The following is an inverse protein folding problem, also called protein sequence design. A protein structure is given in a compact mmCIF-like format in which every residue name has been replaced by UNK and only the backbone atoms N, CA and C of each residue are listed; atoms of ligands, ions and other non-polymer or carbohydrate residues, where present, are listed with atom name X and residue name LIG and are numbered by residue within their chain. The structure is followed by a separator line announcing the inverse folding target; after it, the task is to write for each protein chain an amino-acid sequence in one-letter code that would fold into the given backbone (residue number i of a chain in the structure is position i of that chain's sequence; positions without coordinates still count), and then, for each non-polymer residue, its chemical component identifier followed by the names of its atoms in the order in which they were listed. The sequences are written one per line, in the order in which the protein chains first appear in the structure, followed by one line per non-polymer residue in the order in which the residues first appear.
data_IF_062393137939
#
_entry.id   IF_062393137939
#
_cell.length_a   1.000
_cell.length_b   1.000
_cell.length_c   1.000
_cell.angle_alpha   90.00
_cell.angle_beta   90.00
_cell.angle_gamma   90.00
#
_symmetry.space_group_name_H-M   'P 1'
#
loop_
_entity.id
_entity.type
_entity.pdbx_description
1 polymer ?
#
# COMPACT_ATOMS: atom_id res chain seq x y z
N UNK A 1 -46.18 40.85 18.28
CA UNK A 1 -45.15 40.65 17.62
C UNK A 1 -44.21 39.43 18.16
N UNK A 2 -44.29 38.04 18.26
CA UNK A 2 -43.67 37.01 17.35
C UNK A 2 -42.59 37.11 17.94
N UNK A 3 -41.95 36.33 19.00
CA UNK A 3 -41.61 34.92 18.30
C UNK A 3 -39.74 35.02 17.90
N UNK A 4 -39.37 34.12 18.75
CA UNK A 4 -37.90 33.13 17.79
C UNK A 4 -36.79 33.17 19.15
N UNK A 5 -37.63 32.28 19.99
CA UNK A 5 -35.92 31.26 21.29
C UNK A 5 -36.97 30.09 21.15
N UNK A 6 -37.26 29.46 20.11
CA UNK A 6 -37.59 28.07 20.06
C UNK A 6 -36.81 26.65 19.19
N UNK A 7 -36.23 27.14 18.21
CA UNK A 7 -35.87 26.44 17.31
C UNK A 7 -34.20 25.81 17.47
N UNK A 8 -33.47 26.22 18.28
CA UNK A 8 -32.14 25.35 18.36
C UNK A 8 -32.11 24.20 19.31
N UNK A 9 -33.07 24.71 20.44
CA UNK A 9 -33.42 22.98 21.48
C UNK A 9 -34.47 22.33 20.80
N UNK A 10 -35.50 22.37 20.16
CA UNK A 10 -36.13 21.77 19.55
C UNK A 10 -35.49 20.90 18.49
N UNK A 11 -34.46 21.52 17.92
CA UNK A 11 -33.16 20.50 16.51
C UNK A 11 -32.45 20.01 17.44
N UNK A 12 -31.76 20.17 18.68
CA UNK A 12 -30.90 19.76 19.51
C UNK A 12 -31.56 18.28 20.03
N UNK A 13 -32.56 18.20 20.46
CA UNK A 13 -33.55 16.67 20.87
C UNK A 13 -34.46 16.37 20.30
N UNK A 14 -34.55 17.07 18.72
CA UNK A 14 -34.60 15.72 17.29
C UNK A 14 -33.83 14.79 16.87
N UNK A 15 -32.74 15.87 17.06
CA UNK A 15 -31.04 14.90 16.64
C UNK A 15 -30.85 13.90 17.41
N UNK A 16 -30.73 14.06 18.78
CA UNK A 16 -30.77 13.06 19.58
C UNK A 16 -31.32 11.93 20.09
N UNK A 17 -32.94 12.65 20.01
CA UNK A 17 -33.88 11.35 19.60
C UNK A 17 -33.53 10.12 18.27
N UNK A 18 -33.51 10.72 16.98
CA UNK A 18 -32.60 10.22 16.11
C UNK A 18 -31.48 9.27 15.98
N UNK A 19 -30.53 9.61 16.42
CA UNK A 19 -29.29 8.74 17.33
C UNK A 19 -29.92 7.44 18.21
N UNK A 20 -30.52 7.94 18.94
CA UNK A 20 -30.81 6.78 19.66
C UNK A 20 -32.05 5.90 19.07
N UNK A 21 -32.85 6.17 18.57
CA UNK A 21 -34.24 4.87 17.61
C UNK A 21 -33.05 4.74 16.45
N UNK A 22 -31.92 5.22 15.89
CA UNK A 22 -31.04 4.50 14.90
C UNK A 22 -30.28 3.49 15.74
N UNK A 23 -29.82 3.28 17.02
CA UNK A 23 -28.96 2.48 17.36
C UNK A 23 -29.58 1.41 18.56
N UNK A 24 -31.00 1.66 18.85
CA UNK A 24 -32.05 0.40 18.71
C UNK A 24 -32.65 -0.45 17.69
N UNK A 25 -32.78 0.36 16.78
CA UNK A 25 -33.02 -0.45 15.53
C UNK A 25 -32.12 -1.11 14.50
N UNK A 26 -30.67 -1.08 15.19
CA UNK A 26 -29.62 -1.97 14.56
C UNK A 26 -29.73 -3.37 15.53
N UNK A 27 -30.11 -2.87 16.99
CA UNK A 27 -29.72 -3.98 18.07
C UNK A 27 -30.78 -4.68 17.79
N UNK A 28 -32.09 -4.51 17.47
CA UNK A 28 -33.49 -5.52 17.21
C UNK A 28 -33.23 -6.26 15.85
N UNK A 29 -32.06 -6.19 14.91
CA UNK A 29 -31.90 -7.10 13.86
C UNK A 29 -30.97 -8.79 14.09
N UNK A 30 -30.60 -8.59 15.71
CA UNK A 30 -29.32 -9.38 15.85
C UNK A 30 -30.49 -10.66 16.33
N UNK A 31 -31.81 -10.46 16.71
CA UNK A 31 -31.83 -11.51 17.73
C UNK A 31 -33.19 -12.26 16.96
N UNK A 32 -33.21 -13.25 16.77
CA UNK A 32 -34.26 -14.44 16.11
C UNK A 32 -33.81 -15.75 16.85
N UNK A 33 -34.68 -16.09 17.12
CA UNK A 33 -34.33 -17.02 18.66
C UNK A 33 -34.06 -18.43 18.06
N UNK A 34 -32.47 -18.87 18.92
CA UNK A 34 -32.81 -20.64 18.68
C UNK A 34 -34.35 -21.39 19.33
N UNK A 35 -34.21 -22.23 18.47
CA UNK A 35 -35.21 -23.28 18.64
C UNK A 35 -34.86 -23.93 19.66
N UNK A 36 -35.19 -24.78 20.88
CA UNK A 36 -34.59 -26.06 21.50
C UNK A 36 -35.87 -26.67 21.22
N UNK A 37 -35.08 -27.92 21.20
CA UNK A 37 -35.74 -28.95 20.42
C UNK A 37 -35.12 -30.43 21.52
N UNK A 38 -35.29 -30.51 22.89
CA UNK A 38 -34.74 -31.44 23.52
C UNK A 38 -35.17 -33.23 23.10
N UNK A 39 -34.63 -34.35 22.78
CA UNK A 39 -34.77 -35.15 23.66
C UNK A 39 -33.50 -36.09 23.08
N UNK A 40 -33.64 -36.89 23.85
CA UNK A 40 -32.82 -38.40 23.87
C UNK A 40 -31.56 -39.22 23.97
N UNK A 41 -31.39 -39.66 24.90
CA UNK A 41 -30.49 -40.96 24.79
C UNK A 41 -29.20 -41.44 24.14
N UNK A 42 -27.91 -41.55 24.97
CA UNK A 42 -27.01 -42.59 24.78
C UNK A 42 -27.00 -43.62 23.36
N UNK A 43 -26.04 -43.40 22.59
CA UNK A 43 -25.36 -44.74 22.36
C UNK A 43 -23.54 -44.16 21.40
N UNK A 44 -23.21 -45.26 22.56
CA UNK A 44 -21.45 -45.04 22.08
C UNK A 44 -21.80 -45.81 20.27
N UNK A 45 -21.43 -45.01 18.74
CA UNK A 45 -21.10 -46.24 17.81
C UNK A 45 -19.81 -45.04 17.19
N UNK A 46 -18.62 -45.43 17.13
CA UNK A 46 -17.37 -45.64 16.27
C UNK A 46 -18.21 -45.54 14.61
N UNK A 47 -17.62 -44.34 14.18
CA UNK A 47 -17.67 -44.20 12.82
C UNK A 47 -16.74 -43.21 11.93
N UNK A 48 -15.49 -43.91 11.49
CA UNK A 48 -14.86 -43.15 10.92
C UNK A 48 -15.97 -42.05 9.69
N UNK A 49 -15.62 -40.49 9.63
CA UNK A 49 -16.37 -40.15 8.62
C UNK A 49 -15.28 -39.30 7.36
N UNK A 50 -15.87 -39.56 6.18
CA UNK A 50 -14.67 -39.57 4.99
C UNK A 50 -15.08 -37.99 5.30
N UNK A 51 -13.57 -37.43 4.78
CA UNK A 51 -13.30 -36.04 4.12
C UNK A 51 -14.40 -34.87 4.34
N UNK A 52 -14.20 -33.90 5.46
CA UNK A 52 -15.77 -33.01 5.14
C UNK A 52 -14.57 -31.86 3.69
N UNK A 53 -15.00 -32.11 2.96
CA UNK A 53 -14.70 -30.72 1.65
C UNK A 53 -15.30 -29.55 2.39
N UNK A 54 -14.45 -28.55 2.64
CA UNK A 54 -14.85 -27.25 2.96
C UNK A 54 -16.11 -26.73 1.55
N UNK A 55 -17.53 -26.18 2.13
CA UNK A 55 -18.23 -25.37 1.34
C UNK A 55 -17.38 -24.24 0.69
N UNK A 56 -17.64 -25.05 -0.80
CA UNK A 56 -16.91 -23.16 -1.12
C UNK A 56 -17.83 -22.73 -2.44
N UNK A 57 -19.28 -22.95 -1.61
CA UNK A 57 -20.09 -22.05 -2.50
C UNK A 57 -19.85 -20.62 -1.37
N UNK A 58 -19.37 -19.45 -2.93
CA UNK A 58 -19.23 -17.86 -2.28
C UNK A 58 -18.12 -17.70 -2.78
N UNK A 59 -16.89 -18.64 -2.59
CA UNK A 59 -15.66 -18.47 -2.95
C UNK A 59 -15.94 -17.79 -4.17
N UNK A 60 -14.72 -16.98 -5.09
CA UNK A 60 -14.18 -16.55 -6.48
C UNK A 60 -13.15 -17.61 -6.57
N UNK A 61 -12.94 -17.97 -7.80
CA UNK A 61 -11.73 -18.32 -8.30
C UNK A 61 -11.07 -17.20 -8.60
N UNK A 62 -9.26 -17.08 -8.37
CA UNK A 62 -8.57 -16.45 -8.75
C UNK A 62 -8.08 -16.30 -9.84
N UNK A 63 -8.54 -15.18 -10.54
CA UNK A 63 -8.25 -14.74 -11.81
C UNK A 63 -7.47 -15.08 -12.53
N UNK A 64 -7.23 -15.79 -14.37
CA UNK A 64 -5.74 -15.94 -14.77
C UNK A 64 -5.19 -14.81 -14.59
N UNK A 65 -4.10 -15.01 -14.83
CA UNK A 65 -2.57 -13.82 -14.83
C UNK A 65 -2.75 -13.41 -16.31
N UNK A 66 -3.26 -12.08 -16.71
CA UNK A 66 -4.13 -11.60 -17.81
C UNK A 66 -2.22 -10.44 -18.22
N UNK A 67 -2.20 -10.40 -19.61
CA UNK A 67 -1.32 -9.07 -20.20
C UNK A 67 0.08 -8.59 -19.40
N UNK A 68 0.59 -10.10 -19.47
CA UNK A 68 1.65 -9.68 -18.36
C UNK A 68 2.94 -9.66 -19.58
N UNK A 69 4.02 -8.44 -19.45
CA UNK A 69 4.63 -7.76 -20.06
C UNK A 69 5.95 -8.30 -19.76
N UNK A 70 6.13 -8.80 -19.04
CA UNK A 70 7.18 -9.50 -18.46
C UNK A 70 7.57 -10.34 -17.26
N UNK A 71 8.62 -11.52 -17.24
CA UNK A 71 8.56 -12.15 -16.13
C UNK A 71 10.52 -12.19 -15.32
N UNK A 72 10.59 -11.73 -14.08
CA UNK A 72 11.13 -11.80 -13.26
C UNK A 72 11.29 -13.32 -12.17
N UNK A 73 12.12 -14.08 -11.95
CA UNK A 73 12.66 -15.17 -11.41
C UNK A 73 11.69 -16.32 -11.85
N UNK A 74 11.05 -16.33 -12.61
CA UNK A 74 10.29 -17.91 -13.88
C UNK A 74 10.14 -17.55 -14.78
N UNK A 75 9.71 -18.20 -15.62
CA UNK A 75 9.34 -18.52 -17.12
C UNK A 75 7.72 -18.20 -17.42
N UNK A 76 6.81 -18.00 -18.26
CA UNK A 76 5.38 -18.36 -18.24
C UNK A 76 4.94 -19.33 -17.97
N UNK A 77 5.48 -20.52 -18.63
CA UNK A 77 5.29 -22.05 -18.67
C UNK A 77 5.31 -22.66 -17.34
N UNK A 78 6.61 -22.27 -16.63
CA UNK A 78 6.55 -22.74 -15.40
C UNK A 78 5.74 -22.53 -14.44
N UNK A 79 5.70 -21.23 -14.47
CA UNK A 79 4.82 -20.33 -13.38
C UNK A 79 3.11 -21.09 -13.53
N UNK A 80 3.11 -21.08 -14.80
CA UNK A 80 1.24 -21.69 -15.03
C UNK A 80 1.59 -23.27 -14.36
N UNK A 81 2.30 -24.13 -14.38
CA UNK A 81 2.57 -25.48 -13.52
C UNK A 81 2.52 -25.11 -12.28
N UNK A 82 3.12 -24.34 -11.80
CA UNK A 82 3.83 -24.01 -10.30
C UNK A 82 2.65 -23.78 -9.15
N UNK A 83 1.45 -23.17 -10.08
CA UNK A 83 0.08 -22.49 -9.43
C UNK A 83 -0.43 -24.05 -9.13
N UNK A 84 -0.67 -24.80 -9.70
CA UNK A 84 -1.28 -26.42 -9.41
C UNK A 84 -1.11 -26.71 -8.41
N UNK A 85 -1.84 -27.49 -7.17
CA UNK A 85 -1.85 -27.77 -6.26
C UNK A 85 -1.45 -26.88 -4.90
N UNK A 86 -0.86 -25.53 -5.45
CA UNK A 86 -0.37 -24.87 -4.64
C UNK A 86 -1.38 -23.68 -3.58
N UNK A 87 -1.26 -23.32 -2.61
CA UNK A 87 -1.75 -22.04 -2.08
C UNK A 87 -0.88 -21.08 -2.29
N UNK A 88 -1.60 -20.05 -3.22
CA UNK A 88 -1.06 -19.18 -3.47
C UNK A 88 -1.30 -17.63 -3.08
N UNK A 89 0.06 -16.89 -2.63
CA UNK A 89 -0.21 -15.57 -2.18
C UNK A 89 -0.19 -14.69 -3.47
N UNK A 90 -0.89 -14.15 -3.66
CA UNK A 90 -1.26 -13.17 -4.91
C UNK A 90 -0.82 -11.90 -4.15
N UNK A 91 0.38 -11.03 -4.30
CA UNK A 91 0.79 -9.88 -3.77
C UNK A 91 1.09 -8.40 -4.91
N UNK A 92 0.19 -7.88 -4.92
CA UNK A 92 -0.06 -6.55 -5.56
C UNK A 92 0.63 -5.43 -5.41
N UNK A 93 2.05 -5.24 -6.03
CA UNK A 93 2.97 -4.09 -5.15
C UNK A 93 3.41 -3.56 -6.68
N UNK A 94 4.17 -2.08 -5.91
CA UNK A 94 4.76 -1.65 -7.12
C UNK A 94 6.28 -0.72 -5.79
N UNK A 95 7.14 -0.67 -6.75
CA UNK A 95 8.60 -0.91 -5.63
C UNK A 95 8.69 0.78 -5.25
N UNK A 96 8.20 1.21 -5.82
CA UNK A 96 8.54 2.96 -5.27
C UNK A 96 7.27 3.30 -4.30
N UNK A 97 6.32 2.33 -3.41
CA UNK A 97 5.15 2.42 -2.64
C UNK A 97 5.90 2.06 -1.67
N UNK A 98 5.67 3.27 -0.55
CA UNK A 98 6.40 2.84 0.74
C UNK A 98 5.74 1.91 1.55
N UNK A 99 4.44 1.78 1.68
CA UNK A 99 3.64 0.71 2.50
C UNK A 99 3.75 -0.62 1.31
N UNK A 100 3.96 -0.66 0.03
CA UNK A 100 4.27 -2.07 -0.42
C UNK A 100 5.68 -2.21 0.29
N UNK A 101 6.50 -1.47 0.19
CA UNK A 101 7.95 -2.11 0.55
C UNK A 101 8.28 -2.65 2.21
N UNK A 102 7.67 -1.74 2.94
CA UNK A 102 6.98 -2.44 4.43
C UNK A 102 6.69 -3.60 4.52
N UNK A 103 5.59 -3.77 3.37
CA UNK A 103 5.55 -5.48 3.72
C UNK A 103 6.50 -6.36 3.34
N UNK A 104 7.08 -5.95 2.35
CA UNK A 104 8.52 -7.02 1.45
C UNK A 104 9.12 -7.77 2.53
N UNK A 105 9.90 -7.33 3.45
CA UNK A 105 10.64 -8.37 4.99
C UNK A 105 9.67 -9.45 5.49
N UNK A 106 8.51 -8.84 5.81
CA UNK A 106 7.26 -10.48 6.02
C UNK A 106 6.86 -11.22 4.49
N UNK A 107 6.93 -10.79 3.48
CA UNK A 107 6.24 -11.76 2.52
C UNK A 107 8.00 -12.24 2.20
N UNK A 108 8.79 -11.92 2.07
CA UNK A 108 10.00 -12.63 1.63
C UNK A 108 10.20 -13.86 3.04
N UNK A 109 10.37 -13.62 4.30
CA UNK A 109 10.17 -14.21 5.47
C UNK A 109 9.04 -15.64 4.99
N UNK A 110 7.82 -15.02 4.76
CA UNK A 110 6.92 -16.15 4.36
C UNK A 110 7.77 -17.13 2.86
N UNK A 111 7.79 -16.73 2.16
CA UNK A 111 8.61 -17.14 0.50
C UNK A 111 9.52 -18.06 1.83
N UNK A 112 10.23 -17.67 1.99
CA UNK A 112 11.16 -18.80 2.81
C UNK A 112 10.90 -19.62 3.79
N UNK A 113 10.13 -19.52 4.60
CA UNK A 113 9.72 -20.36 5.62
C UNK A 113 8.71 -21.48 4.89
N UNK A 114 7.93 -21.02 4.26
CA UNK A 114 6.49 -21.78 3.63
C UNK A 114 6.67 -22.55 1.94
N UNK A 115 7.73 -21.92 1.00
CA UNK A 115 7.69 -21.96 -0.32
C UNK A 115 7.43 -23.84 -0.35
N UNK A 116 8.51 -24.51 0.68
CA UNK A 116 9.07 -26.15 0.23
C UNK A 116 7.60 -26.71 0.98
N UNK A 117 6.74 -26.08 1.21
CA UNK A 117 5.85 -26.91 2.18
C UNK A 117 4.12 -26.61 1.24
N UNK A 118 4.38 -25.86 0.01
CA UNK A 118 3.25 -26.20 -0.50
C UNK A 118 2.68 -24.50 -0.82
N UNK A 119 3.92 -23.23 -0.18
CA UNK A 119 2.82 -22.25 -0.53
C UNK A 119 3.97 -21.68 -2.00
N UNK A 120 2.58 -20.96 -2.91
CA UNK A 120 3.75 -20.53 -3.90
C UNK A 120 3.42 -18.46 -3.63
N UNK A 121 4.03 -17.56 -3.77
CA UNK A 121 3.92 -16.17 -3.94
C UNK A 121 4.54 -15.59 -5.22
N UNK A 122 3.52 -15.00 -5.55
CA UNK A 122 3.53 -14.46 -6.48
C UNK A 122 3.15 -13.00 -6.70
N UNK A 123 4.54 -12.08 -6.97
CA UNK A 123 4.42 -10.45 -7.15
C UNK A 123 3.89 -10.43 -8.20
N UNK A 124 2.74 -9.71 -8.32
CA UNK A 124 2.15 -9.05 -9.39
C UNK A 124 2.49 -7.18 -9.32
N UNK A 125 3.65 -7.09 -10.32
CA UNK A 125 4.47 -5.74 -10.05
C UNK A 125 3.48 -4.81 -11.27
N UNK A 126 2.35 -3.66 -10.30
CA UNK A 126 1.79 -3.36 -10.96
C UNK A 126 2.08 -1.79 -10.95
N UNK A 127 2.41 -0.83 -11.89
CA UNK A 127 2.86 0.04 -12.07
C UNK A 127 1.68 1.26 -11.70
N UNK A 128 2.28 2.04 -10.29
CA UNK A 128 1.71 3.32 -10.54
C UNK A 128 2.52 4.61 -11.45
N UNK A 129 3.79 4.61 -11.91
CA UNK A 129 4.17 5.33 -12.75
C UNK A 129 5.04 4.80 -13.53
N UNK A 130 5.10 5.49 -14.14
CA UNK A 130 5.97 5.29 -15.95
C UNK A 130 7.39 4.60 -16.09
N UNK A 131 7.86 4.88 -15.06
CA UNK A 131 9.34 4.46 -15.08
C UNK A 131 9.38 3.18 -14.52
N UNK A 132 8.31 2.69 -13.36
CA UNK A 132 7.99 1.74 -13.12
C UNK A 132 8.02 0.31 -13.86
N UNK A 133 7.51 1.21 -15.56
CA UNK A 133 7.45 -0.26 -16.65
C UNK A 133 8.33 -0.87 -16.91
N UNK A 134 9.36 0.02 -16.51
CA UNK A 134 10.62 -0.58 -17.47
C UNK A 134 11.35 -1.53 -16.56
N UNK A 135 11.60 -3.20 -16.91
CA UNK A 135 11.78 -4.11 -15.97
C UNK A 135 12.98 -4.13 -15.31
N UNK A 136 14.03 -3.51 -16.12
CA UNK A 136 15.34 -3.45 -15.48
C UNK A 136 15.48 -2.57 -14.05
N UNK A 137 14.71 -2.18 -13.86
CA UNK A 137 14.42 -1.04 -13.06
C UNK A 137 13.53 -2.05 -12.13
N UNK A 138 12.53 -2.43 -12.24
CA UNK A 138 12.11 -4.22 -11.31
C UNK A 138 13.29 -4.91 -10.83
N UNK A 139 14.00 -5.10 -11.68
CA UNK A 139 15.01 -6.61 -11.58
C UNK A 139 15.40 -5.65 -10.69
N UNK A 140 16.33 -4.73 -10.24
CA UNK A 140 16.91 -3.80 -9.21
C UNK A 140 16.05 -3.76 -8.00
N UNK A 141 15.18 -3.43 -7.62
CA UNK A 141 14.23 -3.62 -6.74
C UNK A 141 14.23 -4.82 -6.45
N UNK A 142 13.59 -5.84 -7.00
CA UNK A 142 13.05 -7.30 -6.97
C UNK A 142 15.06 -7.88 -6.23
N UNK A 143 16.31 -7.62 -6.57
CA UNK A 143 17.97 -8.19 -6.09
C UNK A 143 17.27 -7.46 -4.52
N UNK A 144 17.40 -5.49 -4.89
CA UNK A 144 17.79 -4.88 -3.48
C UNK A 144 16.82 -5.49 -2.49
N UNK A 145 15.32 -5.46 -2.32
CA UNK A 145 14.62 -6.50 -1.26
C UNK A 145 14.67 -7.84 -1.31
N UNK A 146 15.80 -8.53 -1.74
CA UNK A 146 15.58 -10.02 -1.58
C UNK A 146 14.30 -10.93 -1.84
N UNK A 147 13.82 -10.47 -3.01
CA UNK A 147 12.58 -11.03 -3.39
C UNK A 147 13.07 -12.19 -4.66
N UNK A 148 12.90 -13.76 -3.90
CA UNK A 148 13.30 -14.67 -4.69
C UNK A 148 12.10 -15.37 -5.32
N UNK A 149 11.29 -15.14 -4.74
CA UNK A 149 9.79 -15.75 -5.72
C UNK A 149 9.54 -14.67 -6.93
N UNK A 150 8.74 -15.86 -7.77
CA UNK A 150 8.43 -15.45 -8.92
C UNK A 150 7.19 -13.99 -9.08
N UNK A 151 7.99 -12.75 -10.01
CA UNK A 151 7.42 -11.52 -10.24
C UNK A 151 6.72 -11.30 -11.51
N UNK A 152 6.25 -11.23 -12.26
CA UNK A 152 5.41 -10.88 -12.97
C UNK A 152 5.08 -9.27 -12.85
N UNK A 153 4.89 -8.85 -14.50
CA UNK A 153 4.38 -7.14 -14.96
C UNK A 153 3.49 -7.07 -15.60
N UNK A 154 2.60 -6.32 -14.61
CA UNK A 154 1.29 -5.91 -15.47
C UNK A 154 0.94 -4.88 -15.67
N UNK A 155 2.06 -4.04 -16.93
CA UNK A 155 2.60 -2.91 -17.08
C UNK A 155 0.82 -2.15 -17.59
N UNK A 156 0.26 -2.90 -18.34
CA UNK A 156 -1.30 -3.13 -18.79
C UNK A 156 -2.32 -2.56 -17.62
N UNK A 157 -2.02 -2.92 -16.17
CA UNK A 157 -3.08 -3.02 -15.23
C UNK A 157 -4.02 -4.21 -15.67
N UNK A 158 -3.96 -4.61 -16.40
CA UNK A 158 -5.05 -6.11 -16.89
C UNK A 158 -5.17 -6.89 -15.90
N UNK A 159 -4.08 -7.67 -15.34
CA UNK A 159 -4.33 -8.85 -14.03
C UNK A 159 -4.92 -7.58 -13.00
N UNK A 160 -4.08 -6.62 -12.32
CA UNK A 160 -5.04 -5.93 -11.31
C UNK A 160 -6.44 -5.58 -11.63
N UNK A 161 -7.05 -5.43 -13.03
CA UNK A 161 -8.70 -5.31 -13.13
C UNK A 161 -9.10 -6.36 -13.03
N UNK A 162 -8.61 -7.84 -13.37
CA UNK A 162 -9.36 -9.45 -13.39
C UNK A 162 -9.52 -9.23 -12.08
N UNK A 163 -8.15 -8.75 -10.96
CA UNK A 163 -8.29 -9.01 -9.50
C UNK A 163 -9.61 -7.53 -8.84
N UNK A 164 -10.21 -7.01 -9.76
CA UNK A 164 -11.01 -6.28 -9.28
C UNK A 164 -10.11 -5.25 -8.44
N UNK A 165 -8.70 -4.70 -8.02
CA UNK A 165 -8.11 -4.58 -7.58
C UNK A 165 -7.86 -2.66 -7.63
N UNK A 166 -7.98 -2.13 -6.32
CA UNK A 166 -7.97 -0.41 -6.33
C UNK A 166 -6.65 -0.08 -5.39
N UNK A 167 -5.98 -0.71 -4.87
CA UNK A 167 -4.98 -0.50 -3.96
C UNK A 167 -3.68 -1.23 -3.81
N UNK A 168 -2.72 -0.37 -3.47
CA UNK A 168 -1.33 -0.77 -3.58
C UNK A 168 -0.90 -0.66 -1.50
N UNK A 169 -0.48 -1.36 -1.04
CA UNK A 169 0.07 -2.91 -1.45
C UNK A 169 -1.73 -3.83 -1.27
N UNK A 170 -1.94 -4.60 -2.45
CA UNK A 170 -3.21 -5.60 -1.47
C UNK A 170 -2.92 -7.11 -1.55
N UNK A 171 -3.40 -8.21 -0.80
CA UNK A 171 -2.71 -9.66 -0.91
C UNK A 171 -4.24 -10.14 -1.04
N UNK A 172 -4.35 -11.17 -2.11
CA UNK A 172 -4.85 -12.14 -2.16
C UNK A 172 -4.39 -13.94 -1.87
N UNK A 173 -5.21 -14.49 -1.17
CA UNK A 173 -4.53 -15.74 -1.16
C UNK A 173 -5.15 -16.93 -1.29
N UNK A 174 -5.22 -17.53 -2.71
CA UNK A 174 -6.02 -18.90 -2.98
C UNK A 174 -5.61 -19.95 -1.96
N UNK A 175 -6.13 -20.70 -1.90
CA UNK A 175 -6.49 -22.29 -1.53
C UNK A 175 -5.98 -23.33 -3.01
N UNK A 176 -5.44 -24.34 -3.06
CA UNK A 176 -4.82 -25.40 -3.22
C UNK A 176 -6.13 -25.58 -4.93
N UNK A 177 -7.13 -25.00 -4.92
CA UNK A 177 -8.13 -25.75 -5.89
C UNK A 177 -8.41 -24.47 -6.59
N UNK A 178 -7.58 -23.31 -6.32
CA UNK A 178 -7.63 -21.58 -6.65
C UNK A 178 -8.35 -21.35 -6.15
N UNK A 179 -9.70 -21.55 -5.20
CA UNK A 179 -10.33 -20.72 -5.03
C UNK A 179 -9.72 -19.17 -4.28
N UNK A 180 -9.81 -18.01 -3.90
CA UNK A 180 -9.51 -16.95 -2.79
C UNK A 180 -10.17 -16.89 -1.52
N UNK A 181 -9.59 -17.44 -0.57
CA UNK A 181 -9.74 -17.76 0.81
C UNK A 181 -9.50 -16.41 1.64
N UNK A 182 -8.75 -15.46 1.41
CA UNK A 182 -8.49 -14.36 1.93
C UNK A 182 -8.39 -13.12 0.80
N UNK A 183 -8.45 -11.48 1.80
CA UNK A 183 -8.40 -10.76 0.94
C UNK A 183 -7.80 -9.35 2.07
N UNK A 184 -7.13 -8.63 1.69
CA UNK A 184 -5.92 -7.53 2.79
C UNK A 184 -5.70 -6.83 1.90
N UNK A 185 -6.25 -5.43 2.05
CA UNK A 185 -6.06 -4.48 1.43
C UNK A 185 -5.17 -3.57 2.53
N UNK A 186 -3.93 -2.95 1.88
CA UNK A 186 -2.87 -2.13 2.52
C UNK A 186 -1.71 -2.93 3.07
N UNK A 187 -0.85 -2.08 4.08
CA UNK A 187 -0.13 -2.33 4.54
C UNK A 187 -0.68 -2.77 6.27
N UNK A 188 0.06 -4.03 6.54
CA UNK A 188 -0.36 -5.03 8.42
C UNK A 188 -0.89 -6.00 7.66
N UNK A 189 -1.83 -6.30 9.00
CA UNK A 189 -2.50 -7.46 9.28
C UNK A 189 -1.45 -9.18 9.16
N UNK A 190 -0.20 -8.88 9.50
CA UNK A 190 0.77 -10.20 8.88
C UNK A 190 0.76 -10.90 9.73
N UNK A 191 0.18 -10.69 10.68
CA UNK A 191 0.30 -12.18 11.93
C UNK A 191 -1.43 -13.08 11.53
N UNK A 192 -2.29 -12.15 11.00
CA UNK A 192 -3.24 -12.89 10.20
C UNK A 192 -3.19 -13.62 9.07
N UNK A 193 -2.83 -12.96 8.56
CA UNK A 193 -2.17 -13.31 6.69
C UNK A 193 -1.69 -14.74 6.66
N UNK A 194 -0.57 -14.51 7.62
CA UNK A 194 0.18 -15.98 8.31
C UNK A 194 -0.04 -17.17 8.69
N UNK A 195 -1.68 -16.76 9.46
CA UNK A 195 -2.54 -17.78 9.95
C UNK A 195 -3.20 -18.45 8.67
N UNK A 196 -3.39 -17.40 8.12
CA UNK A 196 -4.40 -17.93 6.99
C UNK A 196 -3.68 -18.74 5.79
N UNK A 197 -2.15 -18.72 5.65
CA UNK A 197 -1.32 -18.98 5.18
C UNK A 197 -1.03 -20.69 5.82
N UNK A 198 -1.01 -20.95 7.02
CA UNK A 198 -0.94 -21.78 7.63
C UNK A 198 -1.67 -22.87 7.58
N UNK A 199 -3.37 -22.05 8.04
CA UNK A 199 -4.18 -22.93 7.88
C UNK A 199 -4.89 -23.54 6.11
N UNK A 200 -4.86 -22.99 5.28
CA UNK A 200 -4.97 -23.43 3.87
C UNK A 200 -3.63 -24.70 3.55
N UNK A 201 -2.25 -24.31 4.14
CA UNK A 201 -1.04 -25.55 3.97
C UNK A 201 -1.58 -26.41 4.35
N UNK A 202 -1.89 -26.36 6.15
CA UNK A 202 -2.98 -27.79 6.27
C UNK A 202 -4.24 -28.40 5.79
N UNK A 203 -4.82 -27.56 5.16
CA UNK A 203 -6.16 -28.08 4.64
C UNK A 203 -5.72 -29.01 3.17
N UNK A 204 -4.58 -28.28 2.29
CA UNK A 204 -3.90 -28.79 1.22
C UNK A 204 -3.35 -30.13 1.31
N UNK A 205 -2.18 -30.01 2.29
CA UNK A 205 -1.72 -31.15 3.39
C UNK A 205 -2.86 -32.24 3.25
N UNK A 206 -3.81 -31.98 3.96
CA UNK A 206 -4.66 -33.17 4.42
C UNK A 206 -5.38 -33.61 2.67
N UNK A 207 -6.33 -32.73 2.25
CA UNK A 207 -7.01 -32.69 0.81
C UNK A 207 -6.00 -33.88 -0.40
N UNK A 208 -4.62 -33.53 0.13
CA UNK A 208 -3.48 -34.47 -0.80
C UNK A 208 -2.58 -35.54 -0.03
N UNK A 209 -3.10 -36.17 1.45
CA UNK A 209 -2.12 -37.03 1.92
C UNK A 209 -1.41 -37.06 2.27
N UNK A 210 -0.50 -35.70 1.94
CA UNK A 210 0.88 -35.28 2.79
C UNK A 210 0.45 -35.23 4.74
N UNK A 211 1.78 -36.14 5.06
CA UNK A 211 2.09 -35.88 6.18
C UNK A 211 2.42 -34.33 6.59
N UNK A 212 1.20 -34.11 7.64
CA UNK A 212 1.29 -32.72 7.82
C UNK A 212 2.59 -31.96 8.59
N UNK A 213 3.18 -30.67 8.47
CA UNK A 213 4.08 -30.31 9.63
C UNK A 213 3.69 -29.87 10.81
N UNK A 214 3.84 -29.79 11.61
CA UNK A 214 3.29 -28.91 12.69
C UNK A 214 3.16 -27.48 12.59
N UNK A 215 2.08 -26.53 13.01
CA UNK A 215 2.27 -25.23 12.76
C UNK A 215 3.48 -24.57 13.30
N UNK A 216 3.75 -23.90 12.36
CA UNK A 216 5.56 -22.92 12.87
C UNK A 216 4.73 -21.79 13.11
N UNK A 217 5.76 -21.57 14.71
CA UNK A 217 5.43 -20.35 15.49
C UNK A 217 5.44 -19.25 13.90
N UNK A 218 4.76 -17.65 14.13
CA UNK A 218 4.36 -16.66 13.32
C UNK A 218 5.90 -16.09 13.05
N UNK A 219 6.31 -15.39 12.25
CA UNK A 219 7.24 -14.20 11.71
C UNK A 219 6.86 -13.14 13.33
N UNK A 220 7.87 -12.71 13.75
CA UNK A 220 8.12 -11.43 14.23
C UNK A 220 8.89 -10.54 13.63
N UNK A 221 8.65 -9.73 13.00
CA UNK A 221 9.70 -8.41 12.79
C UNK A 221 8.88 -7.73 13.14
N UNK A 222 9.37 -6.33 13.48
CA UNK A 222 8.63 -5.15 13.81
C UNK A 222 8.04 -4.31 13.31
N UNK A 223 6.81 -4.00 13.27
CA UNK A 223 5.79 -3.37 12.63
C UNK A 223 5.92 -2.26 12.63
N UNK A 224 5.55 -1.18 11.40
CA UNK A 224 5.77 0.22 11.05
C UNK A 224 4.93 0.77 11.89
N UNK A 225 4.85 1.21 13.24
CA UNK A 225 3.92 2.46 14.12
C UNK A 225 3.45 3.41 13.02
N UNK A 226 2.38 3.64 12.47
CA UNK A 226 2.42 5.02 11.87
C UNK A 226 1.50 5.77 12.79
N UNK A 227 1.41 7.29 12.83
CA UNK A 227 0.32 7.88 13.24
C UNK A 227 -0.51 7.98 12.23
N UNK A 228 -2.06 8.01 12.50
CA UNK A 228 -3.31 8.64 11.81
C UNK A 228 -3.20 9.83 11.57
N UNK A 229 -2.95 10.85 12.35
CA UNK A 229 -2.44 12.23 12.19
C UNK A 229 -1.39 12.69 11.28
N UNK A 230 -1.50 12.02 10.00
CA UNK A 230 -0.17 13.12 8.99
C UNK A 230 -0.51 13.38 7.96
N UNK A 231 0.22 14.04 7.23
CA UNK A 231 0.27 14.40 5.74
C UNK A 231 -0.56 13.29 5.37
N UNK A 232 -1.62 13.54 4.02
CA UNK A 232 -1.65 12.31 2.92
C UNK A 232 -0.29 12.56 2.14
N UNK A 233 -0.64 11.09 0.97
CA UNK A 233 0.20 11.58 0.09
C UNK A 233 0.69 12.61 -1.33
N UNK A 234 1.07 13.43 -1.33
CA UNK A 234 1.20 14.86 -2.21
C UNK A 234 1.57 13.99 -3.48
N UNK A 235 0.58 14.43 -4.90
CA UNK A 235 1.05 13.88 -5.88
C UNK A 235 1.43 15.50 -7.12
N UNK A 236 2.09 15.16 -7.73
CA UNK A 236 3.29 16.24 -8.58
C UNK A 236 2.49 16.27 -10.27
N UNK A 237 1.85 14.85 -10.18
CA UNK A 237 1.40 14.68 -11.44
C UNK A 237 0.23 15.73 -12.06
N UNK A 238 -0.54 16.19 -12.90
CA UNK A 238 -2.03 16.12 -12.97
C UNK A 238 -2.98 15.53 -13.35
N UNK A 239 -2.57 14.15 -13.29
CA UNK A 239 -3.95 12.93 -13.18
C UNK A 239 -4.38 12.54 -12.31
N UNK A 240 -3.60 12.71 -10.97
CA UNK A 240 -4.13 12.47 -9.79
C UNK A 240 -4.46 13.26 -8.89
N UNK A 241 -4.61 14.41 -9.47
CA UNK A 241 -4.87 16.14 -8.64
C UNK A 241 -6.48 15.90 -8.45
N UNK A 242 -7.48 15.00 -9.10
CA UNK A 242 -8.70 15.04 -9.28
C UNK A 242 -9.13 14.70 -8.50
N UNK A 243 -10.10 16.00 -7.09
CA UNK A 243 -10.10 15.70 -5.31
C UNK A 243 -9.26 15.33 -4.72
N UNK A 244 -8.03 15.62 -5.00
CA UNK A 244 -7.28 15.60 -3.50
C UNK A 244 -5.81 16.52 -4.24
N UNK A 245 -6.44 17.62 -4.95
CA UNK A 245 -5.12 18.76 -5.23
C UNK A 245 -4.62 19.47 -4.19
N UNK A 246 -3.31 19.23 -4.01
CA UNK A 246 -2.56 19.82 -3.03
C UNK A 246 -1.31 20.95 -2.97
N UNK A 247 -1.40 21.18 -4.17
CA UNK A 247 -0.68 22.24 -5.38
C UNK A 247 -0.97 23.75 -4.27
N UNK A 248 -0.04 24.28 -3.69
CA UNK A 248 -0.79 25.19 -2.64
C UNK A 248 -0.18 26.76 -3.62
N UNK A 249 0.67 26.66 -4.88
CA UNK A 249 1.38 27.92 -5.47
C UNK A 249 0.25 28.63 -6.60
N UNK A 250 0.16 29.36 -6.51
CA UNK A 250 -1.56 30.32 -6.94
C UNK A 250 -1.04 30.15 -8.47
N UNK A 251 -0.29 30.01 -9.25
CA UNK A 251 -0.61 29.41 -10.58
C UNK A 251 -0.99 28.23 -10.92
N UNK A 252 -0.70 27.04 -9.85
CA UNK A 252 -1.54 26.05 -9.82
C UNK A 252 -0.97 25.05 -11.50
N UNK A 253 -2.18 24.08 -11.24
CA UNK A 253 -1.02 23.08 -12.83
C UNK A 253 -1.83 23.73 -14.01
N UNK A 254 -0.90 24.10 -14.96
CA UNK A 254 -1.09 23.89 -16.18
C UNK A 254 -0.64 22.53 -17.22
N UNK A 255 -1.62 21.63 -17.53
CA UNK A 255 -1.10 20.30 -18.26
C UNK A 255 -0.02 20.55 -19.47
N UNK A 256 1.24 19.71 -19.13
CA UNK A 256 1.93 19.74 -20.24
C UNK A 256 3.11 20.74 -20.81
N UNK A 257 2.38 21.91 -19.81
CA UNK A 257 2.93 23.33 -20.00
C UNK A 257 4.28 23.34 -19.09
N UNK A 258 5.43 24.27 -19.05
CA UNK A 258 6.52 24.77 -18.44
C UNK A 258 5.76 26.33 -17.54
N UNK A 259 5.94 26.05 -16.18
CA UNK A 259 5.19 27.01 -15.42
C UNK A 259 6.15 27.76 -14.75
N UNK A 260 6.43 29.05 -14.87
CA UNK A 260 7.49 29.22 -13.13
C UNK A 260 6.21 29.73 -12.04
N UNK A 261 7.02 28.79 -11.30
CA UNK A 261 6.08 29.10 -9.88
C UNK A 261 6.89 29.66 -8.59
N UNK A 262 6.49 30.78 -7.61
CA UNK A 262 6.97 31.00 -6.86
C UNK A 262 6.22 31.02 -5.52
N UNK A 263 7.04 30.79 -4.45
CA UNK A 263 6.64 30.48 -3.07
C UNK A 263 5.74 31.30 -3.00
N UNK A 264 4.85 31.54 -1.86
CA UNK A 264 3.73 32.37 -1.83
C UNK A 264 4.32 32.93 -0.15
N UNK A 265 4.05 34.15 0.38
CA UNK A 265 4.66 34.17 1.76
C UNK A 265 3.57 33.54 2.79
N UNK A 266 2.56 32.75 2.72
CA UNK A 266 1.35 32.41 3.35
C UNK A 266 1.17 31.08 2.55
N UNK A 267 2.07 29.93 3.31
CA UNK A 267 1.58 28.56 3.04
C UNK A 267 0.69 27.50 4.52
N UNK A 268 -0.25 26.91 3.61
CA UNK A 268 -1.04 25.66 4.56
C UNK A 268 -0.12 24.14 4.77
N UNK A 269 -0.40 23.75 5.94
CA UNK A 269 -0.42 22.55 6.23
C UNK A 269 -0.97 21.34 5.16
N UNK A 270 0.13 20.05 4.88
CA UNK A 270 -0.08 19.40 3.94
C UNK A 270 -0.86 19.43 2.41
N UNK A 271 -0.03 20.78 2.15
CA UNK A 271 0.46 21.40 1.09
C UNK A 271 1.66 21.70 0.55
N UNK A 272 2.11 21.18 -1.13
CA UNK A 272 3.22 21.67 -1.68
C UNK A 272 3.35 22.99 -2.20
N UNK A 273 4.67 23.60 -2.31
CA UNK A 273 4.64 24.89 -3.43
C UNK A 273 6.45 24.92 -3.62
N UNK A 274 6.03 25.37 -5.04
CA UNK A 274 7.42 25.42 -5.84
C UNK A 274 7.75 27.18 -6.33
N UNK A 275 9.50 26.91 -6.45
CA UNK A 275 9.70 28.35 -6.96
C UNK A 275 10.77 27.46 -8.17
N UNK A 276 11.03 28.21 -9.30
CA UNK A 276 11.50 28.01 -10.44
C UNK A 276 10.79 27.79 -11.36
N UNK A 277 11.19 27.30 -12.65
CA UNK A 277 10.22 26.80 -14.10
C UNK A 277 9.78 25.21 -13.83
N UNK A 278 9.15 24.41 -13.71
CA UNK A 278 8.80 23.31 -13.51
C UNK A 278 7.92 22.69 -14.82
N UNK A 279 7.95 21.44 -15.27
CA UNK A 279 7.17 21.49 -16.54
C UNK A 279 5.97 20.44 -16.25
N UNK A 280 5.17 20.41 -16.31
CA UNK A 280 3.90 19.75 -15.30
C UNK A 280 3.44 18.75 -16.83
N UNK A 281 3.71 17.51 -15.98
CA UNK A 281 3.54 16.12 -16.92
C UNK A 281 2.38 15.37 -16.15
N UNK A 282 2.15 14.12 -17.02
CA UNK A 282 1.30 13.49 -16.65
C UNK A 282 0.84 12.49 -14.77
N UNK A 283 2.21 12.33 -14.80
CA UNK A 283 2.39 11.48 -13.27
C UNK A 283 3.89 11.93 -12.45
N UNK A 284 3.88 13.30 -12.75
CA UNK A 284 4.81 14.21 -12.12
C UNK A 284 4.98 15.41 -12.57
N UNK A 285 6.57 16.28 -11.69
CA UNK A 285 6.35 17.69 -12.13
C UNK A 285 7.99 17.20 -12.67
N UNK A 286 8.62 18.03 -13.95
CA UNK A 286 10.18 18.05 -14.15
C UNK A 286 10.82 19.52 -14.02
N UNK A 287 11.65 19.35 -13.71
CA UNK A 287 12.26 21.09 -12.87
C UNK A 287 13.24 21.44 -14.47
N UNK A 288 12.92 22.44 -15.27
CA UNK A 288 13.24 22.77 -16.38
C UNK A 288 14.43 23.73 -16.19
N UNK A 289 14.25 24.97 -15.26
CA UNK A 289 14.90 26.24 -14.95
C UNK A 289 16.66 25.30 -13.96
N UNK A 290 17.64 26.09 -13.91
CA UNK A 290 18.91 25.02 -13.43
C UNK A 290 18.50 25.22 -12.14
N UNK A 291 17.72 25.59 -11.47
CA UNK A 291 17.46 25.61 -10.00
C UNK A 291 15.88 25.66 -9.67
N UNK A 292 15.14 25.10 -8.83
CA UNK A 292 14.33 25.39 -7.98
C UNK A 292 14.17 24.91 -6.47
N UNK A 293 13.07 25.09 -6.09
CA UNK A 293 12.97 24.80 -4.70
C UNK A 293 11.31 24.41 -4.50
N UNK A 294 11.26 22.73 -3.83
CA UNK A 294 10.16 22.39 -3.32
C UNK A 294 9.98 22.76 -2.00
N UNK A 295 8.65 23.26 -1.68
CA UNK A 295 8.25 23.88 0.03
C UNK A 295 7.02 22.80 0.35
N UNK A 296 7.38 22.01 1.61
CA UNK A 296 6.17 21.44 1.81
C UNK A 296 5.91 21.60 3.22
N UNK A 297 5.00 22.53 4.29
CA UNK A 297 4.85 22.19 5.94
C UNK A 297 3.73 20.77 5.88
N UNK A 298 4.59 20.15 6.68
CA UNK A 298 3.97 18.91 6.80
C UNK A 298 3.70 18.05 7.68
N UNK A 299 2.90 17.11 8.10
CA UNK A 299 2.82 16.44 9.73
C UNK A 299 2.87 14.73 9.32
N UNK A 300 4.30 14.32 10.10
CA UNK A 300 4.30 13.09 10.30
C UNK A 300 5.85 12.82 10.81
N UNK A 301 6.52 11.32 10.97
CA UNK A 301 7.72 11.10 11.12
C UNK A 301 8.42 10.62 10.39
N UNK A 302 8.09 10.13 9.37
CA UNK A 302 8.46 10.05 8.04
C UNK A 302 8.65 10.32 7.23
N UNK A 303 9.34 10.89 5.71
CA UNK A 303 8.66 11.28 4.79
C UNK A 303 9.89 10.98 3.84
N UNK A 304 8.88 10.57 2.77
CA UNK A 304 9.96 10.13 1.37
C UNK A 304 9.54 10.20 0.32
N UNK A 305 10.84 10.82 -1.00
CA UNK A 305 9.78 11.01 -2.28
C UNK A 305 10.29 9.97 -3.09
N UNK A 306 9.40 9.97 -4.41
CA UNK A 306 9.34 9.36 -4.82
C UNK A 306 9.90 10.20 -6.07
N UNK A 307 11.10 10.06 -6.83
CA UNK A 307 11.65 10.94 -7.89
C UNK A 307 12.81 10.40 -8.72
N UNK A 308 13.16 10.64 -10.65
CA UNK A 308 13.92 10.39 -11.12
C UNK A 308 14.47 11.54 -11.39
N UNK A 309 15.45 11.09 -12.23
CA UNK A 309 16.42 12.32 -13.25
C UNK A 309 17.82 12.65 -11.87
N UNK A 310 18.80 12.51 -12.67
CA UNK A 310 20.07 12.44 -11.15
C UNK A 310 20.41 14.13 -11.35
N UNK A 311 20.19 13.79 -9.64
CA UNK A 311 20.28 14.97 -9.26
C UNK A 311 20.99 14.96 -7.85
N UNK A 312 21.08 16.24 -7.08
CA UNK A 312 21.78 16.00 -5.46
C UNK A 312 20.46 17.12 -4.81
N UNK A 313 20.31 16.94 -4.06
CA UNK A 313 18.93 17.57 -3.28
C UNK A 313 19.49 18.18 -1.82
N UNK A 314 19.32 18.60 -1.53
CA UNK A 314 19.76 19.46 -0.72
C UNK A 314 18.47 19.49 0.46
N UNK A 315 18.88 19.39 1.51
CA UNK A 315 17.19 18.99 2.73
C UNK A 315 17.32 20.08 3.88
N UNK A 316 16.16 21.01 3.12
CA UNK A 316 16.26 21.73 4.84
C UNK A 316 15.06 21.79 5.74
N UNK A 317 15.07 21.90 6.69
CA UNK A 317 14.06 21.90 8.04
C UNK A 317 13.68 22.92 8.92
N UNK A 318 12.35 23.59 8.51
CA UNK A 318 12.29 24.83 9.50
C UNK A 318 13.11 25.92 8.91
N UNK A 319 13.41 25.89 7.98
CA UNK A 319 14.73 26.75 7.52
C UNK A 319 16.30 26.86 7.65
N UNK A 320 16.36 25.80 8.40
CA UNK A 320 17.87 24.90 8.58
C UNK A 320 18.09 23.71 8.03
N UNK A 321 19.36 23.88 7.75
CA UNK A 321 19.89 22.45 7.20
C UNK A 321 19.62 21.58 8.12
N UNK A 322 18.72 20.41 7.63
CA UNK A 322 18.84 18.51 8.17
C UNK A 322 19.22 18.42 8.87
N UNK A 323 18.80 18.21 10.38
CA UNK A 323 19.80 17.68 11.38
C UNK A 323 20.19 16.45 11.47
N UNK A 324 21.32 15.75 11.68
CA UNK A 324 21.87 14.65 11.24
C UNK A 324 20.87 13.43 12.16
N UNK A 325 19.92 13.83 13.57
CA UNK A 325 19.34 12.84 13.97
C UNK A 325 17.84 12.66 13.25
N UNK A 326 17.75 13.48 12.22
CA UNK A 326 16.35 13.49 11.44
C UNK A 326 16.66 12.87 10.13
N UNK A 327 18.01 12.13 9.79
CA UNK A 327 18.55 11.52 8.66
C UNK A 327 17.74 10.89 8.02
N UNK A 328 16.50 10.59 6.99
CA UNK A 328 15.83 9.25 6.52
C UNK A 328 17.26 8.56 5.99
N UNK A 329 17.35 7.22 5.97
CA UNK A 329 18.34 6.47 5.35
C UNK A 329 18.65 6.57 3.95
N UNK A 330 18.09 7.60 3.42
CA UNK A 330 18.83 7.69 1.82
C UNK A 330 19.60 9.63 2.02
N UNK A 331 19.77 9.68 3.00
CA UNK A 331 20.78 11.69 3.29
C UNK A 331 22.07 10.64 3.47
N UNK A 332 22.39 11.52 3.18
CA UNK A 332 24.13 10.71 3.12
C UNK A 332 24.51 12.31 4.18
N UNK A 333 25.77 12.56 4.63
CA UNK A 333 26.58 13.04 5.88
C UNK A 333 26.47 14.50 5.36
N UNK A 334 26.22 15.58 4.76
CA UNK A 334 26.09 16.41 4.13
C UNK A 334 24.32 17.23 4.24
N UNK A 335 23.61 16.29 4.52
CA UNK A 335 22.13 16.61 4.94
C UNK A 335 21.50 16.67 3.05
N UNK A 336 22.40 16.09 2.24
CA UNK A 336 22.15 15.89 0.61
C UNK A 336 21.44 14.43 0.21
N UNK A 337 20.55 14.57 -0.64
CA UNK A 337 19.97 13.11 -1.34
C UNK A 337 20.54 13.04 -2.51
N UNK A 338 21.34 12.14 -2.91
CA UNK A 338 21.87 11.94 -4.67
C UNK A 338 20.92 10.60 -4.68
N UNK A 339 19.93 11.68 -5.82
CA UNK A 339 19.55 10.86 -6.98
C UNK A 339 19.82 10.23 -7.81
N UNK A 340 19.56 8.79 -8.14
CA UNK A 340 20.72 8.03 -9.25
C UNK A 340 19.92 7.14 -10.10
N UNK A 341 18.70 6.77 -9.55
CA UNK A 341 18.11 5.48 -10.12
C UNK A 341 16.38 6.53 -9.48
N UNK A 342 15.91 6.20 -10.45
CA UNK A 342 14.17 6.29 -10.82
C UNK A 342 13.75 5.39 -9.25
N UNK A 343 12.94 6.25 -8.29
CA UNK A 343 12.51 5.29 -7.07
C UNK A 343 12.03 6.39 -5.97
N UNK A 344 12.37 5.09 -4.74
CA UNK A 344 11.85 6.08 -3.28
C UNK A 344 12.99 6.15 -2.96
N UNK A 345 13.28 7.13 -2.06
CA UNK A 345 14.25 7.95 -1.08
C UNK A 345 13.68 8.19 0.01
N UNK A 346 14.16 7.65 1.18
CA UNK A 346 13.44 8.47 2.48
C UNK A 346 14.29 9.25 3.03
N UNK A 347 13.99 10.58 3.22
CA UNK A 347 14.50 11.51 3.24
C UNK A 347 14.26 12.40 4.37
N UNK A 348 13.24 11.99 5.41
CA UNK A 348 13.63 12.03 7.23
C UNK A 348 12.95 11.04 7.64
N UNK A 349 13.20 10.91 8.43
CA UNK A 349 12.70 9.68 9.97
C UNK A 349 13.11 10.15 11.26
N UNK A 350 12.26 10.91 11.84
CA UNK A 350 12.03 10.93 13.65
C UNK A 350 11.32 10.12 14.55
N UNK A 351 11.91 10.06 15.83
CA UNK A 351 11.60 9.30 16.53
C UNK A 351 9.53 9.54 16.84
N UNK A 352 9.18 10.58 16.56
CA UNK A 352 7.83 10.94 16.99
C UNK A 352 7.19 12.26 15.83
N UNK A 353 5.61 12.22 15.72
CA UNK A 353 5.29 12.55 14.52
C UNK A 353 5.15 13.87 14.71
N UNK A 354 5.62 15.30 14.18
CA UNK A 354 5.69 16.62 14.34
C UNK A 354 5.24 17.39 12.99
N UNK A 355 5.39 18.80 13.04
CA UNK A 355 4.52 19.49 12.18
C UNK A 355 6.02 20.22 11.80
N UNK A 356 6.28 20.24 10.66
CA UNK A 356 7.52 20.92 9.95
C UNK A 356 7.18 21.20 8.84
N UNK A 357 8.10 22.51 8.31
CA UNK A 357 8.70 22.58 7.32
C UNK A 357 9.96 21.98 6.43
N UNK A 358 9.24 21.04 5.45
CA UNK A 358 10.27 20.50 4.48
C UNK A 358 11.10 21.65 3.07
N UNK A 359 12.32 21.46 3.20
CA UNK A 359 12.64 22.69 1.99
C UNK A 359 13.29 21.49 1.30
N UNK A 360 13.17 21.83 -0.14
CA UNK A 360 14.39 20.58 -1.28
C UNK A 360 14.93 21.71 -1.84
N UNK A 361 16.39 22.27 -1.89
CA UNK A 361 16.85 22.60 -2.91
C UNK A 361 17.37 21.54 -4.10
N UNK A 362 17.11 22.07 -5.23
CA UNK A 362 17.63 21.51 -7.12
C UNK A 362 18.39 22.30 -7.38
N UNK A 363 19.60 21.69 -7.96
CA UNK A 363 20.64 22.71 -8.69
C UNK A 363 20.65 22.01 -10.03
N UNK A 364 19.92 20.93 -10.50
CA UNK A 364 20.05 19.90 -12.12
C UNK A 364 18.73 20.20 -12.57
N UNK A 365 18.70 20.80 -13.66
CA UNK A 365 17.47 20.50 -14.73
C UNK A 365 17.37 18.75 -14.71
N UNK A 366 15.81 18.67 -15.40
CA UNK A 366 15.91 17.29 -15.58
C UNK A 366 15.25 16.68 -14.05
N UNK A 367 15.86 16.97 -13.24
CA UNK A 367 15.15 16.26 -12.06
C UNK A 367 13.20 16.75 -12.30
N UNK A 368 12.73 15.35 -11.68
CA UNK A 368 11.58 14.92 -11.67
C UNK A 368 10.93 14.31 -10.29
N UNK A 369 9.97 15.37 -9.79
CA UNK A 369 9.54 14.32 -8.69
C UNK A 369 7.68 14.25 -9.05
N UNK A 370 7.88 12.90 -8.11
CA UNK A 370 6.51 11.95 -8.41
C UNK A 370 5.22 12.35 -7.51
N UNK A 371 5.74 12.05 -6.28
CA UNK A 371 4.99 12.03 -5.27
C UNK A 371 5.97 12.26 -3.54
N UNK A 372 5.18 12.77 -2.36
CA UNK A 372 5.66 12.53 -1.32
C UNK A 372 4.37 11.66 -0.58
N UNK A 373 5.17 10.82 0.17
CA UNK A 373 4.59 9.82 1.11
C UNK A 373 5.01 9.90 2.88
N UNK A 374 4.45 9.70 3.53
CA UNK A 374 4.37 10.03 5.15
C UNK A 374 4.00 9.20 5.46
N UNK A 375 5.05 8.45 6.83
CA UNK A 375 5.10 7.36 7.94
C UNK A 375 4.42 8.19 9.00
#
# INVERSE_FOLDING_TARGET
MKSEIKTPLILGIAILAGVIVLSLSLSALDSQPQQTLGNTSDESKTSSNPEQKINKLGYKKAPELVGISGYINTLPDELQKKIHDQVVLYDIWTYSCINCVRTLPFITAWDEKYSDQGLLIIGIHTPEFEFEKDIENVKLAVTKYGINYPVVLDNDRKTWHAFENNYWPRKYIADHEGYIRYDHIGEGGYQETEKVIQDLLQERNKSLGLDASSAKELVKIDEFESSWLRTPELYFGYDFVSGRNQLGSPEGFKPNQDVNYSIPESKQLHNFYLDGTWKNLKGSMMLISSSGSIVVPYSGQEVNIVTAGDANLSISIDGKTIDSSMYGKDVGDKGQVHVQEPGLYNIVKTNSSENHTLEIFVETPGFEIFTFTFG
#
